data_IF_080894451900
#
_entry.id   IF_080894451900
#
_cell.length_a   1.000
_cell.length_b   1.000
_cell.length_c   1.000
_cell.angle_alpha   90.00
_cell.angle_beta   90.00
_cell.angle_gamma   90.00
#
_symmetry.space_group_name_H-M   'P 1'
#
loop_
_entity.id
_entity.type
_entity.pdbx_description
1 polymer ?
#
# COMPACT_ATOMS: atom_id res chain seq x y z
N UNK A 1 35.05 -39.41 -10.93
CA UNK A 1 35.22 -37.53 -10.81
C UNK A 1 33.78 -37.38 -9.97
N UNK A 2 33.59 -37.37 -8.52
CA UNK A 2 32.19 -36.82 -8.11
C UNK A 2 31.89 -35.25 -7.89
N UNK A 3 31.51 -34.65 -9.06
CA UNK A 3 31.61 -33.12 -8.59
C UNK A 3 30.77 -32.63 -8.18
N UNK A 4 29.50 -33.44 -8.19
CA UNK A 4 28.47 -32.42 -7.40
C UNK A 4 27.49 -33.35 -6.45
N UNK A 5 28.12 -33.49 -5.49
CA UNK A 5 27.70 -34.00 -3.69
C UNK A 5 27.01 -32.60 -3.37
N UNK A 6 25.69 -32.69 -3.24
CA UNK A 6 24.77 -31.63 -2.37
C UNK A 6 24.70 -31.81 -0.91
N UNK A 7 24.87 -30.55 -0.25
CA UNK A 7 25.31 -30.83 1.14
C UNK A 7 24.30 -29.97 1.97
N UNK A 8 23.08 -30.37 3.44
CA UNK A 8 22.46 -29.54 3.60
C UNK A 8 22.99 -28.38 3.94
N UNK A 9 22.02 -27.28 3.55
CA UNK A 9 22.33 -25.48 3.57
C UNK A 9 23.08 -25.60 2.22
N UNK A 10 23.35 -26.18 1.55
CA UNK A 10 24.06 -25.71 -0.10
C UNK A 10 22.65 -24.66 -0.58
N UNK A 11 23.05 -23.73 -1.65
CA UNK A 11 22.47 -22.95 -2.18
C UNK A 11 22.13 -23.82 -3.93
N UNK A 12 20.59 -23.91 -4.15
CA UNK A 12 20.26 -24.30 -5.25
C UNK A 12 19.61 -23.82 -5.89
N UNK A 13 19.66 -24.24 -7.65
CA UNK A 13 18.65 -23.55 -8.74
C UNK A 13 17.88 -25.06 -8.87
N UNK A 14 16.52 -24.67 -9.57
CA UNK A 14 16.31 -25.64 -10.25
C UNK A 14 16.45 -25.11 -11.79
N UNK A 15 16.77 -26.33 -12.44
CA UNK A 15 17.23 -26.12 -13.74
C UNK A 15 16.08 -25.79 -15.09
N UNK A 16 14.59 -26.21 -14.68
CA UNK A 16 13.78 -25.81 -15.34
C UNK A 16 12.98 -24.99 -14.73
N UNK A 17 12.63 -24.39 -13.99
CA UNK A 17 11.93 -23.53 -13.21
C UNK A 17 12.79 -23.00 -12.20
N UNK A 18 12.06 -21.45 -12.34
CA UNK A 18 12.42 -20.14 -11.75
C UNK A 18 12.79 -19.71 -10.08
N UNK A 19 12.66 -21.60 -10.03
CA UNK A 19 12.95 -21.38 -8.05
C UNK A 19 14.71 -21.55 -7.76
N UNK A 20 14.51 -20.81 -6.99
CA UNK A 20 15.63 -21.55 -5.98
C UNK A 20 15.57 -21.33 -4.45
N UNK A 21 16.14 -21.99 -3.93
CA UNK A 21 16.69 -22.51 -2.31
C UNK A 21 17.38 -23.14 -1.83
N UNK A 22 17.60 -23.01 -0.26
CA UNK A 22 18.56 -24.10 0.80
C UNK A 22 17.87 -25.39 0.76
N UNK A 23 19.51 -26.57 0.51
CA UNK A 23 19.05 -27.59 0.68
C UNK A 23 18.65 -28.03 2.27
N UNK A 24 17.22 -28.13 2.53
CA UNK A 24 16.87 -28.78 3.83
C UNK A 24 17.48 -30.45 4.31
N UNK A 25 16.89 -31.32 3.62
CA UNK A 25 17.13 -32.71 3.85
C UNK A 25 18.25 -33.27 2.05
N UNK A 26 18.20 -34.51 2.68
CA UNK A 26 19.06 -35.43 1.40
C UNK A 26 18.16 -36.51 1.75
N UNK A 27 17.56 -37.41 0.84
CA UNK A 27 17.11 -38.52 0.88
C UNK A 27 17.30 -39.63 -0.39
N UNK A 28 18.48 -39.85 -0.40
CA UNK A 28 18.97 -40.64 -1.59
C UNK A 28 19.15 -39.67 -2.94
N UNK A 29 18.68 -39.96 -3.85
CA UNK A 29 18.54 -39.03 -5.20
C UNK A 29 17.45 -37.67 -5.27
N UNK A 30 16.46 -37.67 -4.22
CA UNK A 30 15.74 -36.86 -3.45
C UNK A 30 16.22 -35.95 -2.86
N UNK A 31 16.03 -34.10 -3.42
CA UNK A 31 16.57 -33.44 -1.88
C UNK A 31 15.41 -32.46 -2.44
N UNK A 32 14.89 -32.23 -0.41
CA UNK A 32 14.09 -31.60 0.08
C UNK A 32 15.05 -30.13 0.41
N UNK A 33 14.40 -28.96 -0.61
CA UNK A 33 14.77 -27.74 -0.36
C UNK A 33 13.66 -26.68 0.08
N UNK A 34 13.83 -25.65 1.13
CA UNK A 34 13.09 -24.71 1.67
C UNK A 34 13.33 -23.53 0.01
N UNK A 35 12.74 -23.52 -0.42
CA UNK A 35 12.28 -22.12 -1.37
C UNK A 35 12.23 -20.89 -0.74
N UNK A 36 12.87 -19.76 -1.56
CA UNK A 36 12.99 -17.83 -1.01
C UNK A 36 11.65 -17.88 -0.31
N UNK A 37 10.82 -17.85 -0.85
CA UNK A 37 9.50 -18.01 -0.21
C UNK A 37 9.02 -18.60 1.26
N UNK A 38 10.02 -19.86 1.21
CA UNK A 38 9.62 -20.37 2.84
C UNK A 38 8.75 -22.08 2.25
N UNK A 39 8.67 -22.14 0.78
CA UNK A 39 8.09 -23.20 0.72
C UNK A 39 9.23 -24.71 0.83
N UNK A 40 8.39 -25.87 1.27
CA UNK A 40 9.32 -26.85 1.27
C UNK A 40 9.18 -27.43 -0.18
N UNK A 41 10.14 -28.27 -0.93
CA UNK A 41 9.56 -28.40 -2.30
C UNK A 41 10.62 -29.61 -2.33
N UNK A 42 10.63 -31.17 -3.08
CA UNK A 42 11.62 -32.30 -3.15
C UNK A 42 11.43 -32.11 -4.74
N UNK A 43 13.03 -32.25 -5.46
CA UNK A 43 13.75 -32.34 -6.55
C UNK A 43 14.53 -33.36 -6.83
N UNK A 44 14.18 -33.91 -7.85
CA UNK A 44 15.47 -35.03 -8.24
C UNK A 44 17.05 -34.64 -8.33
N UNK A 45 18.07 -34.92 -7.68
CA UNK A 45 19.35 -34.19 -7.78
C UNK A 45 19.70 -33.71 -8.89
N UNK A 46 19.27 -34.54 -10.26
CA UNK A 46 19.76 -33.72 -11.79
C UNK A 46 19.22 -32.99 -12.25
N UNK A 47 17.54 -32.56 -11.42
CA UNK A 47 17.37 -31.32 -11.93
C UNK A 47 17.72 -30.15 -10.82
N UNK A 48 18.81 -30.10 -10.54
CA UNK A 48 19.33 -29.20 -8.97
C UNK A 48 20.76 -28.71 -10.03
N UNK A 49 21.14 -27.67 -9.71
CA UNK A 49 22.38 -26.48 -10.09
C UNK A 49 22.73 -26.13 -8.74
N UNK A 50 24.20 -26.19 -8.28
CA UNK A 50 24.66 -25.75 -7.06
C UNK A 50 25.54 -24.50 -7.62
N UNK A 51 24.43 -23.58 -6.61
CA UNK A 51 24.92 -21.77 -6.90
C UNK A 51 26.07 -21.66 -6.06
N UNK A 52 27.79 -21.37 -6.81
CA UNK A 52 28.96 -21.82 -6.65
C UNK A 52 28.53 -19.72 -6.20
N UNK A 53 28.64 -19.19 -5.29
CA UNK A 53 28.74 -17.96 -5.30
C UNK A 53 28.26 -17.29 -3.90
N UNK A 54 27.24 -17.66 -2.88
CA UNK A 54 27.06 -17.23 -1.90
C UNK A 54 28.10 -17.19 -0.85
N UNK A 55 27.58 -16.47 0.32
CA UNK A 55 28.59 -16.43 1.68
C UNK A 55 27.92 -17.23 2.18
N UNK A 56 28.87 -18.15 3.17
CA UNK A 56 27.68 -19.16 4.04
C UNK A 56 27.34 -18.43 5.28
N UNK A 57 26.26 -17.76 5.34
CA UNK A 57 25.67 -18.07 5.99
C UNK A 57 25.13 -18.63 7.30
N UNK A 58 26.22 -18.86 8.40
CA UNK A 58 25.91 -19.79 9.37
C UNK A 58 24.72 -19.81 9.99
N UNK A 59 24.04 -20.50 10.83
CA UNK A 59 23.39 -20.95 11.57
C UNK A 59 23.02 -20.14 13.15
N UNK A 60 23.91 -19.45 12.79
CA UNK A 60 24.11 -18.58 14.17
C UNK A 60 23.42 -17.33 13.40
N UNK A 61 24.04 -16.83 12.52
CA UNK A 61 23.28 -15.81 11.83
C UNK A 61 22.15 -15.62 11.42
N UNK A 62 21.47 -17.36 11.01
CA UNK A 62 19.86 -17.00 10.92
C UNK A 62 19.13 -17.26 12.26
N UNK A 63 19.95 -17.45 13.39
CA UNK A 63 19.19 -17.28 14.52
C UNK A 63 18.97 -15.99 15.24
N UNK A 64 20.00 -15.34 14.66
CA UNK A 64 20.43 -13.68 15.08
C UNK A 64 19.39 -12.86 14.10
N UNK A 65 19.14 -13.23 13.17
CA UNK A 65 18.10 -12.82 12.17
C UNK A 65 16.87 -13.16 12.45
N UNK A 66 16.82 -14.33 12.58
CA UNK A 66 14.92 -14.86 13.45
C UNK A 66 15.05 -13.73 14.99
N UNK A 67 15.88 -13.92 15.48
CA UNK A 67 15.67 -12.91 16.93
C UNK A 67 15.51 -11.97 16.71
N UNK A 68 16.17 -10.61 15.74
CA UNK A 68 15.68 -9.56 15.46
C UNK A 68 14.95 -9.24 14.87
N UNK A 69 13.90 -10.70 13.80
CA UNK A 69 12.56 -10.11 13.22
C UNK A 69 11.65 -11.05 14.41
N UNK A 70 12.26 -10.92 15.62
CA UNK A 70 11.31 -11.58 16.46
C UNK A 70 11.23 -10.64 18.31
N UNK A 71 12.13 -9.78 17.88
CA UNK A 71 11.83 -8.61 18.65
C UNK A 71 10.85 -7.82 18.17
N UNK A 72 9.57 -7.88 19.28
CA UNK A 72 8.58 -7.29 18.98
C UNK A 72 9.07 -6.00 18.00
N UNK A 73 8.66 -5.68 16.51
CA UNK A 73 9.07 -4.09 15.86
C UNK A 73 8.60 -2.90 16.81
N UNK A 74 9.34 -2.54 17.57
CA UNK A 74 8.65 -1.19 18.13
C UNK A 74 7.89 -1.14 17.48
N UNK A 75 6.61 -0.71 17.74
CA UNK A 75 5.44 -0.15 16.48
C UNK A 75 5.93 1.23 16.66
N UNK A 76 6.46 1.58 15.09
CA UNK A 76 6.90 2.95 14.97
C UNK A 76 5.73 3.51 15.77
N UNK A 77 5.68 3.96 16.45
CA UNK A 77 4.26 4.97 17.26
C UNK A 77 4.53 5.78 15.78
N UNK A 78 3.22 5.82 14.97
CA UNK A 78 2.63 6.80 14.43
C UNK A 78 2.49 7.89 15.35
N UNK A 79 3.86 8.55 16.31
CA UNK A 79 3.70 9.89 16.70
C UNK A 79 3.44 10.91 16.19
N UNK A 80 2.01 11.12 15.45
CA UNK A 80 1.64 11.82 14.50
C UNK A 80 2.53 13.40 15.37
N UNK A 81 3.81 14.07 14.84
CA UNK A 81 4.20 15.29 14.92
C UNK A 81 3.06 16.19 15.90
N UNK A 82 3.62 16.76 17.13
CA UNK A 82 2.30 17.46 17.53
C UNK A 82 1.39 18.52 16.66
N UNK A 83 2.28 19.35 15.51
CA UNK A 83 1.21 20.00 15.31
C UNK A 83 0.61 19.00 14.10
N UNK A 84 0.58 17.71 13.76
CA UNK A 84 -0.27 17.35 12.76
C UNK A 84 -1.59 16.42 13.50
N UNK A 85 -0.87 16.29 14.91
CA UNK A 85 -2.33 15.60 16.27
C UNK A 85 -3.29 16.55 16.48
N UNK A 86 -3.18 17.76 16.56
CA UNK A 86 -3.74 19.08 16.82
C UNK A 86 -4.82 19.41 15.54
N UNK A 87 -4.10 19.14 14.08
CA UNK A 87 -4.88 19.63 12.91
C UNK A 87 -6.11 18.82 12.45
N UNK A 88 -7.37 19.76 12.51
CA UNK A 88 -8.58 19.01 12.50
C UNK A 88 -8.88 18.62 11.16
N UNK A 89 -8.95 17.49 10.92
CA UNK A 89 -8.93 17.17 9.58
C UNK A 89 -10.70 16.74 9.54
N UNK A 90 -11.26 17.11 8.30
CA UNK A 90 -12.50 16.42 8.22
C UNK A 90 -12.52 15.71 7.03
N UNK A 91 -13.14 14.46 6.65
CA UNK A 91 -13.30 13.34 5.43
C UNK A 91 -14.99 13.32 4.72
N UNK A 92 -15.12 13.63 3.76
CA UNK A 92 -16.08 14.08 2.71
C UNK A 92 -16.19 13.09 1.56
N UNK A 93 -16.60 12.09 2.13
CA UNK A 93 -17.35 10.83 1.08
C UNK A 93 -18.31 11.55 0.00
N UNK A 94 -18.01 11.66 -1.36
CA UNK A 94 -18.62 12.32 -2.42
C UNK A 94 -19.34 10.78 -3.06
N UNK A 95 -18.83 9.93 -3.03
CA UNK A 95 -19.62 8.27 -3.46
C UNK A 95 -21.36 8.87 -3.39
N UNK A 96 -21.60 8.64 -4.91
CA UNK A 96 -23.44 8.65 -4.69
C UNK A 96 -24.00 8.03 -3.73
N UNK A 97 -23.80 6.63 -3.71
CA UNK A 97 -24.20 5.63 -2.54
C UNK A 97 -24.55 6.20 -1.12
N UNK A 98 -23.40 7.04 -0.84
CA UNK A 98 -23.03 7.89 0.75
C UNK A 98 -24.08 8.84 0.53
N UNK A 99 -24.40 9.63 -0.29
CA UNK A 99 -25.10 11.01 -0.26
C UNK A 99 -27.01 10.33 -0.73
N UNK A 100 -27.15 9.83 -1.66
CA UNK A 100 -28.49 9.36 -1.53
C UNK A 100 -29.17 7.81 -1.51
N UNK A 101 -30.04 7.78 -1.00
CA UNK A 101 -30.86 6.02 -0.64
C UNK A 101 -30.78 5.50 -2.22
N UNK A 102 -30.63 5.84 -3.07
CA UNK A 102 -31.23 5.54 -4.00
C UNK A 102 -31.05 6.18 -5.48
N UNK A 103 -30.16 5.54 -6.85
CA UNK A 103 -29.88 6.07 -7.65
C UNK A 103 -30.74 6.65 -9.09
N UNK A 104 -31.78 5.78 -9.05
CA UNK A 104 -32.95 4.88 -9.81
C UNK A 104 -33.58 6.34 -10.68
N UNK A 105 -33.26 6.36 -11.83
CA UNK A 105 -33.67 7.59 -12.67
C UNK A 105 -33.24 8.46 -12.43
N UNK A 106 -31.92 8.92 -12.23
CA UNK A 106 -30.95 9.89 -12.13
C UNK A 106 -30.38 9.55 -13.19
N UNK A 107 -30.03 10.83 -14.05
CA UNK A 107 -29.00 10.90 -14.99
C UNK A 107 -27.33 10.95 -14.26
N UNK A 108 -26.54 11.00 -15.00
CA UNK A 108 -24.94 11.41 -14.64
C UNK A 108 -24.86 12.87 -14.34
N UNK A 109 -25.85 13.87 -14.82
CA UNK A 109 -25.45 15.10 -14.41
C UNK A 109 -25.89 15.18 -13.27
N UNK A 110 -27.30 14.58 -12.85
CA UNK A 110 -28.19 14.75 -11.91
C UNK A 110 -27.26 14.44 -10.22
N UNK A 111 -26.47 13.47 -10.86
CA UNK A 111 -25.52 12.65 -10.28
C UNK A 111 -24.38 13.41 -9.13
N UNK A 112 -23.59 13.87 -10.32
CA UNK A 112 -22.58 14.88 -10.62
C UNK A 112 -23.18 15.93 -9.60
N UNK A 113 -23.94 16.98 -10.21
CA UNK A 113 -24.80 18.04 -9.57
C UNK A 113 -24.80 17.92 -8.36
N UNK A 114 -25.41 16.61 -7.49
CA UNK A 114 -25.82 16.33 -6.02
C UNK A 114 -24.03 16.47 -5.48
N UNK A 115 -23.17 15.66 -6.43
CA UNK A 115 -21.73 15.37 -5.38
C UNK A 115 -21.06 17.06 -5.20
N UNK A 116 -21.10 17.56 -6.36
CA UNK A 116 -20.81 19.18 -6.53
C UNK A 116 -21.32 20.07 -5.58
N UNK A 117 -23.06 20.16 -5.03
CA UNK A 117 -23.37 20.56 -4.02
C UNK A 117 -23.43 20.32 -2.70
N UNK A 118 -23.01 19.00 -2.70
CA UNK A 118 -22.13 18.35 -0.96
C UNK A 118 -21.09 19.14 -0.89
N UNK A 119 -19.96 19.10 -2.46
CA UNK A 119 -18.94 19.67 -1.57
C UNK A 119 -18.94 21.15 -1.57
N UNK A 120 -19.24 21.45 -1.95
CA UNK A 120 -19.71 23.56 -1.72
C UNK A 120 -20.29 23.20 -0.10
N UNK A 121 -21.31 22.57 -0.04
CA UNK A 121 -21.33 23.29 1.41
C UNK A 121 -20.57 22.49 2.21
N UNK A 122 -20.01 21.65 2.31
CA UNK A 122 -18.71 20.79 3.26
C UNK A 122 -17.97 21.68 2.84
N UNK A 123 -16.97 22.30 2.03
CA UNK A 123 -16.27 23.07 2.05
C UNK A 123 -16.41 24.97 2.35
N UNK A 124 -17.68 25.50 2.67
CA UNK A 124 -18.16 25.84 3.33
C UNK A 124 -18.20 26.00 4.75
N UNK A 125 -18.73 24.71 5.16
CA UNK A 125 -18.60 24.67 6.43
C UNK A 125 -17.35 24.33 6.91
N UNK A 126 -16.83 23.70 6.38
CA UNK A 126 -15.12 23.53 6.65
C UNK A 126 -14.14 24.77 6.87
N UNK A 127 -14.63 26.07 6.48
CA UNK A 127 -14.27 27.47 6.46
C UNK A 127 -14.71 28.32 7.72
N UNK A 128 -16.31 28.01 7.52
CA UNK A 128 -16.83 28.17 9.03
C UNK A 128 -16.02 28.00 10.14
N UNK A 129 -16.03 26.83 10.17
CA UNK A 129 -15.56 26.24 11.35
C UNK A 129 -14.27 26.16 11.69
N UNK A 130 -13.21 27.23 10.70
CA UNK A 130 -11.62 26.84 10.54
C UNK A 130 -11.36 25.44 10.95
N UNK A 131 -11.55 24.52 10.18
CA UNK A 131 -10.94 23.36 9.54
C UNK A 131 -9.81 22.90 8.15
N UNK A 132 -8.82 23.07 9.09
CA UNK A 132 -7.67 23.07 7.80
C UNK A 132 -7.79 22.25 7.20
N UNK A 133 -7.70 21.35 7.03
CA UNK A 133 -7.77 20.58 6.32
C UNK A 133 -8.85 19.37 6.03
N UNK A 134 -9.08 19.31 4.80
CA UNK A 134 -10.37 18.29 4.46
C UNK A 134 -10.33 17.90 3.32
N UNK A 135 -10.38 16.19 3.34
CA UNK A 135 -10.11 15.07 2.16
C UNK A 135 -11.72 15.00 1.54
N UNK A 136 -11.46 15.23 0.09
CA UNK A 136 -12.80 14.80 -0.71
C UNK A 136 -12.93 14.01 -1.25
N UNK A 137 -13.17 13.00 -0.72
CA UNK A 137 -13.32 11.10 -1.76
C UNK A 137 -14.51 11.05 -2.31
N UNK A 138 -13.41 10.91 -4.10
CA UNK A 138 -14.53 11.04 -5.08
C UNK A 138 -14.07 9.64 -6.02
N UNK A 139 -13.63 8.99 -5.46
CA UNK A 139 -13.26 7.95 -6.40
C UNK A 139 -12.15 8.19 -7.81
N UNK A 140 -11.88 6.92 -8.10
CA UNK A 140 -11.49 7.31 -9.58
C UNK A 140 -11.93 7.61 -10.95
N UNK A 141 -13.08 6.69 -10.99
CA UNK A 141 -13.84 6.91 -12.02
C UNK A 141 -13.37 7.26 -13.51
N UNK A 142 -13.68 8.11 -14.33
CA UNK A 142 -13.31 8.77 -15.44
C UNK A 142 -13.04 9.79 -15.21
N UNK A 143 -12.69 10.35 -14.01
CA UNK A 143 -12.10 11.59 -13.61
C UNK A 143 -12.70 13.14 -13.38
N UNK A 144 -14.20 12.94 -14.26
CA UNK A 144 -14.79 14.30 -14.06
C UNK A 144 -15.60 14.88 -13.03
N UNK A 145 -15.73 13.82 -11.62
CA UNK A 145 -15.38 14.73 -10.48
C UNK A 145 -14.48 15.40 -10.00
N UNK A 146 -13.85 14.69 -10.51
CA UNK A 146 -12.34 14.94 -9.88
C UNK A 146 -12.31 16.82 -10.68
N UNK A 147 -12.16 16.87 -11.39
CA UNK A 147 -11.90 18.29 -12.44
C UNK A 147 -12.92 19.04 -12.02
N UNK A 148 -13.97 18.75 -12.13
CA UNK A 148 -14.79 19.70 -11.39
C UNK A 148 -14.59 20.27 -10.13
N UNK A 149 -14.15 19.23 -9.35
CA UNK A 149 -14.27 19.43 -7.93
C UNK A 149 -12.36 20.96 -8.07
N UNK A 150 -11.48 20.92 -8.87
CA UNK A 150 -10.49 21.26 -9.23
C UNK A 150 -10.74 22.69 -9.57
N UNK A 151 -11.81 22.59 -10.76
CA UNK A 151 -12.49 23.97 -10.94
C UNK A 151 -12.82 24.67 -10.13
N UNK A 152 -13.94 23.88 -8.63
CA UNK A 152 -14.48 24.47 -7.70
C UNK A 152 -13.33 25.28 -6.78
N UNK A 153 -12.38 24.13 -6.60
CA UNK A 153 -11.38 24.77 -5.57
C UNK A 153 -10.67 26.09 -6.20
N UNK A 154 -10.27 26.28 -7.31
CA UNK A 154 -9.62 27.31 -8.34
C UNK A 154 -10.18 29.08 -7.58
N UNK A 155 -11.45 28.86 -7.81
CA UNK A 155 -12.43 30.07 -7.69
C UNK A 155 -12.18 30.66 -5.88
N UNK A 156 -11.49 29.99 -4.84
CA UNK A 156 -11.09 30.08 -3.83
C UNK A 156 -9.43 30.67 -3.63
N UNK A 157 -8.75 31.68 -3.11
CA UNK A 157 -7.60 32.15 -3.35
C UNK A 157 -6.75 31.62 -1.95
N UNK A 158 -7.79 31.58 -0.51
CA UNK A 158 -7.26 31.31 0.43
C UNK A 158 -7.00 29.38 0.48
N UNK A 159 -6.84 28.96 -0.99
CA UNK A 159 -7.57 27.06 -0.39
C UNK A 159 -6.11 26.84 -1.35
N UNK A 160 -5.48 25.99 -1.27
CA UNK A 160 -4.34 24.79 -1.84
C UNK A 160 -4.56 23.44 -1.94
N UNK A 161 -4.91 22.69 -3.02
CA UNK A 161 -5.43 21.37 -2.89
C UNK A 161 -4.23 20.57 -3.91
N UNK A 162 -4.32 19.37 -3.27
CA UNK A 162 -3.42 18.52 -4.10
C UNK A 162 -3.88 16.87 -3.85
N UNK A 163 -3.88 15.86 -4.51
CA UNK A 163 -3.77 14.34 -4.49
C UNK A 163 -3.51 13.71 -2.66
N UNK A 164 -4.14 13.24 -2.27
CA UNK A 164 -4.76 12.92 -0.81
C UNK A 164 -3.65 11.71 -0.45
N UNK A 165 -3.13 11.60 0.69
CA UNK A 165 -2.52 10.08 0.72
C UNK A 165 -2.89 8.89 -0.09
N UNK A 166 -1.81 8.36 -0.71
CA UNK A 166 -2.42 7.49 -1.82
C UNK A 166 -2.50 6.26 -0.81
N UNK A 167 -1.66 5.85 0.26
CA UNK A 167 -1.82 4.83 0.90
C UNK A 167 -3.01 4.72 1.62
N UNK A 168 -3.75 5.51 1.84
CA UNK A 168 -5.00 5.45 2.56
C UNK A 168 -6.02 5.87 1.73
N UNK A 169 -6.16 6.31 0.73
CA UNK A 169 -7.41 7.02 -0.44
C UNK A 169 -7.09 6.50 -1.78
N UNK A 170 -5.66 5.98 -2.03
CA UNK A 170 -5.09 5.84 -3.51
C UNK A 170 -5.27 6.85 -4.45
N UNK A 171 -5.83 7.05 -5.89
CA UNK A 171 -6.14 8.06 -6.34
C UNK A 171 -6.79 8.83 -6.29
N UNK A 172 -8.27 8.06 -5.81
CA UNK A 172 -9.74 8.89 -5.83
C UNK A 172 -9.62 9.70 -5.01
N UNK A 173 -8.82 10.73 -4.43
CA UNK A 173 -9.35 11.71 -2.87
C UNK A 173 -8.03 13.16 -3.32
N UNK A 174 -8.93 14.28 -3.10
CA UNK A 174 -8.25 15.44 -3.19
C UNK A 174 -8.23 15.93 -1.60
N UNK A 175 -6.86 16.11 -1.20
CA UNK A 175 -7.10 17.11 0.00
C UNK A 175 -6.77 18.50 -0.57
N UNK A 176 -7.71 19.21 0.58
CA UNK A 176 -7.48 20.86 0.66
C UNK A 176 -7.18 21.44 1.94
N UNK A 177 -6.71 22.62 1.82
CA UNK A 177 -5.98 22.86 2.99
C UNK A 177 -6.57 24.26 3.06
N UNK A 178 -6.70 24.70 4.09
CA UNK A 178 -7.80 26.09 4.30
C UNK A 178 -6.74 26.85 5.11
N UNK A 179 -6.15 28.02 4.25
CA UNK A 179 -5.40 28.95 5.04
C UNK A 179 -6.43 29.81 5.95
N UNK A 180 -5.83 29.45 7.40
CA UNK A 180 -6.97 31.12 8.22
C UNK A 180 -6.69 31.93 8.49
N UNK A 181 -6.06 32.46 7.16
CA UNK A 181 -5.53 34.44 7.50
C UNK A 181 -6.91 35.12 7.08
N UNK A 182 -7.04 35.87 8.20
CA UNK A 182 -8.31 36.43 8.04
C UNK A 182 -8.36 37.14 9.50
#
# INVERSE_FOLDING_TARGET
MDKDKFSVGDKVEVLDEAISGVVEQIDGTLITLVTTEGFPMKYDQKDLVKVRGGIPVSNFEIAQVKKEKELPKRRKSNVVKPKERNAPKMEVDLHINQLVKTTRGMSNYDILNIQMETAKRQLAFAMEKRIQKVVFIHGVGEGILKEELHYLFKKYDNLKYYDADYQKYGLGATEVYIYQNG
#
